data_IF_588428879164
#
_entry.id   IF_588428879164
#
_cell.length_a   1.000
_cell.length_b   1.000
_cell.length_c   1.000
_cell.angle_alpha   90.00
_cell.angle_beta   90.00
_cell.angle_gamma   90.00
#
_symmetry.space_group_name_H-M   'P 1'
#
loop_
_entity.id
_entity.type
_entity.pdbx_description
1 polymer ?
#
# COMPACT_ATOMS: atom_id res chain seq x y z
N UNK A 1 4.19 28.82 17.29
CA UNK A 1 3.91 28.81 18.94
C UNK A 1 3.79 27.11 18.59
N UNK A 2 4.62 26.91 19.98
CA UNK A 2 5.01 25.37 20.25
C UNK A 2 4.09 25.15 21.06
N UNK A 3 2.39 24.53 20.83
CA UNK A 3 1.78 23.64 21.57
C UNK A 3 2.43 22.79 23.08
N UNK A 4 2.54 23.01 23.78
CA UNK A 4 2.97 21.85 24.91
C UNK A 4 1.75 21.63 25.45
N UNK A 5 1.38 20.03 24.80
CA UNK A 5 0.80 18.73 24.95
C UNK A 5 0.91 18.16 26.70
N UNK A 6 0.02 18.45 27.14
CA UNK A 6 -0.14 18.20 28.39
C UNK A 6 0.11 16.55 28.47
N UNK A 7 0.61 15.62 29.31
CA UNK A 7 0.30 14.43 29.45
C UNK A 7 -0.93 14.06 30.11
N UNK A 8 -2.22 13.43 28.99
CA UNK A 8 -3.09 12.59 29.53
C UNK A 8 -3.40 12.36 31.37
N UNK A 9 -3.86 12.95 31.94
CA UNK A 9 -4.57 11.91 33.70
C UNK A 9 -4.84 10.85 33.65
N UNK A 10 -5.42 10.05 32.26
CA UNK A 10 -6.46 9.16 32.17
C UNK A 10 -5.48 7.56 31.55
N UNK A 11 -5.37 6.69 31.92
CA UNK A 11 -4.61 5.90 31.22
C UNK A 11 -6.22 4.83 29.94
N UNK A 12 -5.68 4.69 28.87
CA UNK A 12 -6.81 3.62 28.39
C UNK A 12 -6.74 2.43 29.39
N UNK A 13 -7.83 1.91 29.18
CA UNK A 13 -8.05 0.60 29.81
C UNK A 13 -7.27 -0.78 28.97
N UNK A 14 -6.84 -0.50 27.53
CA UNK A 14 -6.24 -1.48 27.01
C UNK A 14 -4.74 -0.47 25.94
N UNK A 15 -4.00 -0.42 26.62
CA UNK A 15 -2.81 0.64 26.18
C UNK A 15 -1.89 -0.19 24.84
N UNK A 16 -2.52 -1.05 24.49
CA UNK A 16 -1.66 -2.22 23.24
C UNK A 16 -1.85 -1.66 22.29
N UNK A 17 -1.55 -0.43 21.60
CA UNK A 17 -1.93 0.12 20.35
C UNK A 17 -0.76 -0.33 19.21
N UNK A 18 -0.05 -1.22 19.61
CA UNK A 18 1.05 -1.72 18.79
C UNK A 18 0.28 -1.95 17.15
N UNK A 19 0.93 -1.37 16.25
CA UNK A 19 0.79 -2.01 14.87
C UNK A 19 1.50 -3.74 14.55
N UNK A 20 1.27 -4.20 13.81
CA UNK A 20 1.47 -5.37 13.53
C UNK A 20 0.84 -7.13 14.15
N UNK A 21 0.88 -7.74 15.06
CA UNK A 21 0.99 -8.53 15.78
C UNK A 21 -0.65 -8.38 16.23
N UNK A 22 -1.71 -7.60 16.15
CA UNK A 22 -2.97 -7.77 16.58
C UNK A 22 -3.94 -8.83 17.59
N UNK A 23 -4.83 -8.24 18.43
CA UNK A 23 -5.60 -8.96 19.00
C UNK A 23 -6.85 -9.32 17.55
N UNK A 24 -7.15 -10.72 17.83
CA UNK A 24 -7.93 -11.21 16.98
C UNK A 24 -9.23 -10.86 16.78
N UNK A 25 -10.29 -10.43 16.16
CA UNK A 25 -11.55 -10.39 16.22
C UNK A 25 -12.40 -10.17 17.55
N UNK A 26 -13.43 -9.88 18.13
CA UNK A 26 -14.07 -10.36 19.85
C UNK A 26 -15.22 -11.82 19.00
N UNK A 27 -14.43 -12.93 20.27
CA UNK A 27 -15.22 -13.86 20.18
C UNK A 27 -14.09 -14.89 19.61
N UNK A 28 -12.83 -14.74 18.81
CA UNK A 28 -11.84 -15.29 18.03
C UNK A 28 -11.30 -16.51 18.97
N UNK A 29 -11.16 -17.86 18.96
CA UNK A 29 -10.15 -18.27 19.47
C UNK A 29 -9.33 -19.55 18.48
N UNK A 30 -8.52 -20.34 19.53
CA UNK A 30 -8.01 -21.04 18.39
C UNK A 30 -9.45 -22.47 17.90
N UNK A 31 -10.22 -22.07 18.48
CA UNK A 31 -11.20 -23.54 18.49
C UNK A 31 -11.71 -23.42 16.70
N UNK A 32 -11.78 -22.06 16.61
CA UNK A 32 -12.23 -21.93 15.07
C UNK A 32 -11.52 -22.44 13.96
N UNK A 33 -10.03 -22.40 14.18
CA UNK A 33 -9.41 -23.23 13.35
C UNK A 33 -9.78 -24.83 13.15
N UNK A 34 -10.42 -25.77 13.80
CA UNK A 34 -10.84 -26.57 14.16
C UNK A 34 -11.53 -27.02 12.76
N UNK A 35 -12.11 -26.50 12.78
CA UNK A 35 -13.44 -26.46 11.92
C UNK A 35 -12.91 -26.09 10.06
N UNK A 36 -11.91 -25.65 9.75
CA UNK A 36 -11.10 -25.26 8.91
C UNK A 36 -10.66 -26.50 7.92
N UNK A 37 -11.18 -27.48 7.13
CA UNK A 37 -11.01 -28.48 6.62
C UNK A 37 -9.52 -28.48 5.44
N UNK A 38 -9.36 -27.72 5.28
CA UNK A 38 -7.86 -26.72 4.79
C UNK A 38 -6.56 -26.90 5.62
N UNK A 39 -6.46 -27.53 6.36
CA UNK A 39 -5.40 -27.44 7.08
C UNK A 39 -4.86 -28.79 7.12
N UNK A 40 -3.44 -28.45 6.95
CA UNK A 40 -2.94 -29.77 6.21
C UNK A 40 -2.58 -30.23 4.78
N UNK A 41 -3.42 -29.85 3.96
CA UNK A 41 -3.44 -29.59 2.55
C UNK A 41 -2.79 -28.68 1.95
N UNK A 42 -2.75 -29.47 0.56
CA UNK A 42 -1.89 -28.49 -0.06
C UNK A 42 -2.78 -27.46 -0.97
N UNK A 43 -2.28 -26.25 -1.11
CA UNK A 43 -2.82 -24.99 -1.28
C UNK A 43 -3.27 -25.28 -2.91
N UNK A 44 -2.74 -26.27 -3.39
CA UNK A 44 -3.44 -27.15 -4.79
C UNK A 44 -4.56 -27.79 -5.09
N UNK A 45 -5.03 -27.98 -3.75
CA UNK A 45 -5.76 -28.95 -3.61
C UNK A 45 -7.34 -27.57 -3.94
N UNK A 46 -8.44 -28.40 -4.58
CA UNK A 46 -9.53 -27.46 -5.21
C UNK A 46 -10.23 -26.92 -3.92
N UNK A 47 -10.50 -27.03 -2.90
CA UNK A 47 -11.15 -26.92 -1.62
C UNK A 47 -10.04 -25.51 -0.97
N UNK A 48 -8.77 -25.67 -1.16
CA UNK A 48 -7.78 -24.62 -0.85
C UNK A 48 -8.17 -23.70 -1.96
N UNK A 49 -8.03 -24.05 -3.18
CA UNK A 49 -8.39 -22.95 -4.62
C UNK A 49 -9.44 -22.14 -4.36
N UNK A 50 -10.92 -22.56 -3.79
CA UNK A 50 -11.88 -21.98 -3.21
C UNK A 50 -11.53 -21.23 -2.82
N UNK A 51 -11.17 -21.42 -1.29
CA UNK A 51 -11.32 -20.18 -0.52
C UNK A 51 -9.90 -19.31 -1.14
N UNK A 52 -8.77 -19.52 -1.23
CA UNK A 52 -8.23 -18.25 -2.14
C UNK A 52 -8.93 -17.62 -3.22
N UNK A 53 -9.81 -18.19 -4.24
CA UNK A 53 -10.12 -17.55 -4.88
C UNK A 53 -11.86 -16.47 -4.26
N UNK A 54 -12.11 -17.35 -2.91
CA UNK A 54 -12.91 -16.43 -2.23
C UNK A 54 -12.47 -15.46 -1.50
N UNK A 55 -10.96 -14.88 -1.12
CA UNK A 55 -10.63 -14.12 -0.35
C UNK A 55 -9.97 -13.19 -1.51
N UNK A 56 -9.89 -13.26 -2.85
CA UNK A 56 -9.60 -12.96 -3.57
C UNK A 56 -10.67 -11.54 -4.10
N UNK A 57 -12.11 -12.39 -4.17
CA UNK A 57 -13.43 -11.85 -4.82
C UNK A 57 -13.58 -10.84 -3.23
N UNK A 58 -14.01 -11.00 -2.17
CA UNK A 58 -14.03 -10.50 -1.48
C UNK A 58 -13.38 -9.10 -1.05
N UNK A 59 -11.93 -9.09 -1.64
CA UNK A 59 -10.74 -8.54 -1.46
C UNK A 59 -11.81 -7.09 -2.36
N UNK A 60 -12.00 -7.85 -3.80
CA UNK A 60 -12.66 -6.97 -4.73
C UNK A 60 -13.90 -6.23 -4.18
N UNK A 61 -14.31 -7.05 -3.72
CA UNK A 61 -15.52 -6.80 -3.42
C UNK A 61 -15.77 -5.60 -2.08
N UNK A 62 -14.94 -5.73 -0.95
CA UNK A 62 -14.67 -5.13 0.29
C UNK A 62 -13.79 -3.56 -0.21
N UNK A 63 -13.13 -3.49 -1.27
CA UNK A 63 -12.27 -2.77 -1.66
C UNK A 63 -13.06 -1.78 -3.06
N UNK A 64 -13.98 -2.00 -3.06
CA UNK A 64 -14.78 -1.64 -4.74
C UNK A 64 -13.84 -1.78 -6.01
N UNK A 65 -12.89 -2.29 -5.85
CA UNK A 65 -12.02 -2.78 -7.07
C UNK A 65 -12.86 -3.09 -8.17
N UNK A 66 -12.29 -2.02 -9.25
CA UNK A 66 -12.92 -2.25 -10.95
C UNK A 66 -13.26 -4.02 -11.39
N UNK A 67 -13.84 -4.74 -12.14
CA UNK A 67 -14.24 -5.83 -12.40
C UNK A 67 -12.60 -5.92 -13.18
N UNK A 68 -12.05 -5.37 -14.31
CA UNK A 68 -11.10 -5.25 -15.00
C UNK A 68 -9.40 -5.16 -14.33
N UNK A 69 -9.59 -4.98 -12.75
CA UNK A 69 -8.31 -4.91 -12.35
C UNK A 69 -7.95 -6.45 -11.98
N UNK A 70 -6.40 -7.28 -11.59
CA UNK A 70 -6.76 -7.80 -11.70
C UNK A 70 -6.28 -8.32 -10.04
N UNK A 71 -6.51 -8.87 -8.97
CA UNK A 71 -5.51 -9.07 -8.14
C UNK A 71 -5.26 -10.42 -8.03
N UNK A 72 -4.04 -10.21 -7.30
CA UNK A 72 -2.87 -11.21 -6.97
C UNK A 72 -2.54 -11.26 -5.59
N UNK A 73 -2.53 -12.28 -4.78
CA UNK A 73 -1.85 -12.92 -3.44
C UNK A 73 -0.39 -13.21 -4.08
N UNK A 74 1.11 -12.29 -3.03
CA UNK A 74 1.94 -12.87 -3.69
C UNK A 74 2.34 -13.17 -2.40
N UNK A 75 3.32 -13.61 -2.30
CA UNK A 75 4.59 -14.09 -1.14
C UNK A 75 5.03 -12.90 -0.46
N UNK A 76 5.64 -12.85 0.53
CA UNK A 76 6.42 -11.50 1.47
C UNK A 76 5.23 -10.67 2.21
N UNK A 77 5.96 -9.92 2.93
CA UNK A 77 5.06 -8.49 3.04
C UNK A 77 4.39 -7.79 1.56
N UNK A 78 3.77 -6.22 2.01
CA UNK A 78 3.34 -5.48 0.81
C UNK A 78 5.37 -5.06 0.14
N UNK A 79 6.07 -5.32 1.05
CA UNK A 79 7.76 -4.58 0.77
C UNK A 79 7.81 -5.84 -0.85
N UNK A 80 7.54 -7.09 -0.81
CA UNK A 80 7.57 -7.83 -1.56
C UNK A 80 6.88 -7.90 -2.55
N UNK A 81 5.32 -7.49 -2.53
CA UNK A 81 4.41 -7.08 -3.46
C UNK A 81 5.16 -5.78 -4.41
N UNK A 82 5.35 -4.95 -3.84
CA UNK A 82 6.38 -3.55 -4.19
C UNK A 82 7.16 -3.86 -4.88
N UNK A 83 8.09 -4.19 -4.74
CA UNK A 83 9.50 -4.78 -5.41
C UNK A 83 9.04 -5.80 -6.23
N UNK A 84 8.23 -6.41 -6.31
CA UNK A 84 7.78 -7.45 -7.46
C UNK A 84 7.30 -6.79 -8.43
N UNK A 85 6.26 -5.92 -8.45
CA UNK A 85 5.96 -4.67 -8.95
C UNK A 85 7.32 -3.87 -10.01
N UNK A 86 7.63 -2.80 -9.44
CA UNK A 86 8.65 -1.75 -9.66
C UNK A 86 10.02 -2.85 -10.29
N UNK A 87 10.51 -4.01 -10.00
CA UNK A 87 11.62 -4.80 -10.83
C UNK A 87 10.82 -5.75 -12.14
N UNK A 88 9.93 -5.54 -11.98
CA UNK A 88 8.34 -5.76 -13.04
C UNK A 88 8.49 -4.99 -14.34
N UNK A 89 8.02 -3.76 -14.18
CA UNK A 89 7.43 -2.68 -14.84
C UNK A 89 7.69 -1.48 -14.89
N UNK A 90 8.76 -1.09 -14.05
CA UNK A 90 9.20 0.40 -14.41
C UNK A 90 10.18 0.27 -15.02
N UNK A 91 10.45 2.00 -15.30
CA UNK A 91 11.41 2.29 -16.01
C UNK A 91 11.74 2.05 -17.53
N UNK A 92 10.87 1.56 -18.26
CA UNK A 92 10.30 2.35 -19.81
C UNK A 92 10.50 3.60 -20.01
N UNK A 93 9.44 4.55 -19.18
CA UNK A 93 9.79 5.85 -19.17
C UNK A 93 10.08 6.23 -17.67
N UNK A 94 10.71 7.61 -18.19
CA UNK A 94 11.00 8.42 -16.91
C UNK A 94 10.45 8.64 -15.53
N UNK A 95 11.04 8.54 -14.26
CA UNK A 95 10.05 8.04 -13.07
C UNK A 95 9.82 9.37 -12.13
N UNK A 96 8.70 9.13 -12.03
CA UNK A 96 8.27 10.67 -11.19
C UNK A 96 8.43 9.81 -9.36
N UNK A 97 9.52 9.74 -8.35
CA UNK A 97 9.65 9.15 -7.35
C UNK A 97 9.35 9.82 -6.04
N UNK A 98 8.46 9.62 -5.37
CA UNK A 98 7.54 10.59 -4.39
C UNK A 98 7.93 10.31 -2.79
N UNK A 99 8.48 10.38 -2.06
CA UNK A 99 8.99 10.67 -0.40
C UNK A 99 8.71 11.76 0.57
N UNK A 100 8.19 11.40 1.68
CA UNK A 100 7.87 12.40 2.45
C UNK A 100 7.68 11.34 3.76
N UNK A 101 8.05 10.49 4.02
CA UNK A 101 8.34 9.77 4.96
C UNK A 101 9.24 7.80 4.68
N UNK A 102 9.41 7.39 5.48
CA UNK A 102 10.95 6.04 5.97
C UNK A 102 10.12 5.40 4.93
N UNK A 103 8.94 4.80 4.17
CA UNK A 103 8.89 3.39 3.43
C UNK A 103 9.01 4.16 1.60
N UNK A 104 7.93 5.68 1.64
CA UNK A 104 8.68 6.35 0.24
C UNK A 104 9.96 6.56 0.14
N UNK A 105 10.62 6.80 0.98
CA UNK A 105 12.09 6.55 0.73
C UNK A 105 13.19 5.55 0.56
N UNK A 106 12.07 4.13 1.84
CA UNK A 106 12.61 3.06 1.09
C UNK A 106 12.16 2.87 -0.97
N UNK A 107 11.22 3.32 -0.98
CA UNK A 107 11.14 2.95 -2.66
C UNK A 107 11.96 3.62 -3.34
N UNK A 108 12.09 4.93 -3.50
CA UNK A 108 12.98 6.06 -4.00
C UNK A 108 14.78 5.50 -3.61
N UNK A 109 14.97 4.79 -2.76
CA UNK A 109 16.09 4.05 -2.87
C UNK A 109 16.30 3.09 -3.85
N UNK A 110 15.50 1.83 -3.79
CA UNK A 110 15.37 0.68 -4.34
C UNK A 110 15.51 1.13 -6.10
N UNK A 111 14.67 2.26 -6.56
CA UNK A 111 14.57 2.69 -8.16
C UNK A 111 16.06 3.22 -7.93
N UNK A 112 16.67 4.17 -7.56
CA UNK A 112 17.69 4.85 -7.58
C UNK A 112 18.91 3.74 -7.60
N UNK A 113 18.87 3.08 -6.40
CA UNK A 113 20.63 2.19 -6.20
C UNK A 113 20.24 0.61 -6.55
N UNK A 114 19.23 0.20 -6.79
CA UNK A 114 19.28 -1.17 -6.87
C UNK A 114 18.47 -1.06 -8.41
N UNK A 115 17.51 -0.97 -9.10
CA UNK A 115 16.75 -0.79 -10.22
C UNK A 115 17.75 -0.03 -10.98
N UNK A 116 18.67 0.90 -10.24
CA UNK A 116 19.32 2.13 -11.51
C UNK A 116 18.89 2.56 -12.41
N UNK A 117 17.72 2.94 -12.42
CA UNK A 117 16.92 4.24 -13.08
C UNK A 117 17.45 5.24 -13.32
N UNK A 118 18.06 5.26 -14.38
CA UNK A 118 18.87 6.71 -15.06
C UNK A 118 17.83 8.28 -15.40
N UNK A 119 16.69 8.03 -15.52
CA UNK A 119 15.31 9.02 -15.81
C UNK A 119 14.78 9.31 -14.65
N UNK A 120 15.43 9.35 -13.55
CA UNK A 120 14.37 9.80 -11.51
C UNK A 120 14.73 10.94 -11.41
N UNK A 121 13.16 11.25 -11.44
CA UNK A 121 13.08 12.86 -10.73
C UNK A 121 12.04 12.66 -9.19
N UNK A 122 13.19 13.11 -8.34
CA UNK A 122 12.36 12.68 -6.88
C UNK A 122 12.16 13.68 -6.10
N UNK A 123 10.92 13.70 -5.63
CA UNK A 123 9.94 14.94 -5.07
C UNK A 123 9.76 14.26 -3.26
N UNK A 124 10.91 15.15 -2.63
CA UNK A 124 11.25 14.87 -0.72
C UNK A 124 10.29 16.00 -0.55
N UNK A 125 9.32 15.47 0.60
CA UNK A 125 9.05 16.41 1.32
C UNK A 125 10.22 16.03 2.82
N UNK A 126 9.87 17.09 3.79
CA UNK A 126 10.14 16.79 5.48
C UNK A 126 8.67 16.01 5.93
N UNK A 127 8.95 15.17 7.10
CA UNK A 127 8.13 14.61 8.08
C UNK A 127 6.92 15.96 8.28
N UNK A 128 5.69 15.64 7.94
CA UNK A 128 4.84 16.34 8.19
C UNK A 128 3.45 17.39 6.93
N UNK A 129 4.79 17.22 5.87
CA UNK A 129 4.98 18.06 5.30
C UNK A 129 4.64 16.56 3.36
N UNK A 130 3.83 17.44 2.75
CA UNK A 130 3.84 16.25 0.85
C UNK A 130 4.50 17.10 -0.15
N UNK A 131 5.26 16.79 -0.61
CA UNK A 131 6.06 17.52 -2.13
C UNK A 131 5.02 17.97 -2.89
N UNK A 132 5.51 19.09 -3.59
CA UNK A 132 4.48 19.74 -4.56
C UNK A 132 3.81 19.07 -5.50
N UNK A 133 2.80 18.24 -5.58
CA UNK A 133 2.27 17.45 -6.90
C UNK A 133 2.14 18.03 -7.74
N UNK A 134 1.78 19.21 -7.98
CA UNK A 134 1.81 19.88 -9.30
C UNK A 134 2.69 19.70 -10.11
N UNK A 135 3.96 19.37 -10.14
CA UNK A 135 5.56 19.02 -10.30
C UNK A 135 5.53 17.74 -11.02
N UNK A 136 4.57 16.54 -11.20
CA UNK A 136 4.34 15.80 -11.65
C UNK A 136 3.96 15.67 -13.17
N UNK A 137 4.72 14.88 -14.20
CA UNK A 137 4.62 14.72 -15.55
C UNK A 137 3.51 13.77 -15.94
N UNK A 138 3.13 14.30 -16.97
CA UNK A 138 2.36 12.91 -17.26
C UNK A 138 2.71 12.15 -18.44
N UNK A 139 4.20 12.19 -18.85
CA UNK A 139 4.90 11.45 -19.58
C UNK A 139 5.71 10.71 -18.72
N UNK A 140 5.62 10.04 -17.09
CA UNK A 140 6.57 9.56 -16.61
C UNK A 140 5.75 8.39 -15.58
N UNK A 141 6.40 7.14 -15.57
CA UNK A 141 5.93 6.38 -14.66
C UNK A 141 5.98 6.75 -12.92
N UNK A 142 5.06 6.89 -11.87
CA UNK A 142 4.68 7.53 -10.62
C UNK A 142 4.43 6.25 -9.39
N UNK A 143 5.26 6.54 -8.77
CA UNK A 143 6.07 6.22 -7.56
C UNK A 143 5.58 6.42 -6.28
N UNK A 144 4.74 6.09 -5.51
CA UNK A 144 4.19 6.89 -4.24
C UNK A 144 3.85 5.78 -3.19
N UNK A 145 3.31 6.88 -1.91
CA UNK A 145 2.56 6.02 -0.58
C UNK A 145 1.29 6.56 -0.96
N UNK A 146 0.52 6.25 -1.00
CA UNK A 146 -1.10 6.56 -0.48
C UNK A 146 -1.07 7.85 1.05
N UNK A 147 -0.50 7.12 1.91
CA UNK A 147 -0.31 7.61 2.90
C UNK A 147 1.09 7.24 3.80
N UNK A 148 1.59 8.73 3.90
CA UNK A 148 3.01 7.99 4.63
C UNK A 148 2.90 7.50 5.99
N UNK A 149 2.78 6.32 6.12
CA UNK A 149 2.77 5.58 7.49
C UNK A 149 3.28 6.61 8.91
N UNK A 150 5.08 6.18 8.54
CA UNK A 150 5.83 7.18 9.67
C UNK A 150 5.68 8.66 9.89
N UNK A 151 4.64 9.59 8.70
CA UNK A 151 4.52 10.84 9.09
C UNK A 151 3.41 11.03 9.18
N UNK A 152 2.06 10.24 9.03
CA UNK A 152 0.94 10.44 8.76
C UNK A 152 0.74 11.32 8.09
N UNK A 153 1.43 12.10 7.11
CA UNK A 153 0.88 12.96 5.95
C UNK A 153 0.32 11.50 4.55
N UNK A 154 -0.89 11.92 4.33
CA UNK A 154 -1.04 11.16 3.04
C UNK A 154 -1.57 12.34 1.64
N UNK A 155 -1.68 11.85 0.64
CA UNK A 155 -2.22 12.23 -0.36
C UNK A 155 -3.35 12.89 -0.50
N UNK A 156 -3.69 14.17 -0.79
CA UNK A 156 -5.10 14.81 -0.25
C UNK A 156 -6.04 13.97 -1.17
N UNK A 157 -6.32 13.78 -2.22
CA UNK A 157 -6.80 13.10 -3.50
C UNK A 157 -5.81 12.69 -4.81
N UNK A 158 -6.56 11.68 -5.77
CA UNK A 158 -6.10 11.35 -7.05
C UNK A 158 -6.08 12.60 -8.25
N UNK A 159 -6.18 14.06 -7.95
CA UNK A 159 -6.68 14.58 -8.96
C UNK A 159 -5.42 15.29 -9.27
N UNK A 160 -4.44 14.86 -8.67
CA UNK A 160 -3.22 15.52 -9.38
C UNK A 160 -2.58 14.24 -10.50
N UNK A 161 -3.03 13.50 -10.40
CA UNK A 161 -2.48 12.48 -11.23
C UNK A 161 -3.50 12.51 -12.63
N UNK A 162 -2.49 12.65 -13.76
CA UNK A 162 -3.22 13.29 -14.81
C UNK A 162 -4.03 11.63 -15.36
N UNK A 163 -5.25 11.63 -16.18
CA UNK A 163 -5.91 11.30 -16.51
C UNK A 163 -5.29 10.84 -18.27
N UNK A 164 -4.65 11.37 -18.49
CA UNK A 164 -3.47 11.36 -20.16
C UNK A 164 -2.42 11.25 -19.56
N UNK A 165 -1.70 10.64 -18.90
CA UNK A 165 -1.01 10.33 -18.71
C UNK A 165 -0.09 8.78 -19.06
N UNK A 166 1.19 8.84 -19.83
CA UNK A 166 1.62 7.66 -20.44
C UNK A 166 1.69 6.63 -19.66
N UNK A 167 2.58 7.22 -18.68
CA UNK A 167 3.41 5.93 -17.53
C UNK A 167 2.53 5.52 -16.61
N UNK A 168 2.68 4.13 -15.63
CA UNK A 168 1.88 3.73 -15.24
C UNK A 168 1.94 4.25 -13.10
N UNK A 169 0.91 4.00 -12.29
CA UNK A 169 0.81 4.28 -10.51
C UNK A 169 1.72 3.58 -10.41
N UNK A 170 2.52 3.37 -9.31
CA UNK A 170 2.69 2.39 -8.60
C UNK A 170 2.60 3.32 -7.24
N UNK A 171 1.58 2.67 -6.67
CA UNK A 171 0.24 2.87 -5.22
C UNK A 171 1.70 1.86 -4.39
N UNK A 172 2.28 2.55 -3.26
CA UNK A 172 1.81 1.43 -2.03
C UNK A 172 0.69 1.94 -1.17
N UNK A 173 -0.30 1.47 -0.83
CA UNK A 173 -1.69 1.72 -0.31
C UNK A 173 -1.61 0.63 0.72
N UNK A 174 -0.59 -0.05 2.06
CA UNK A 174 -0.81 -0.17 2.85
C UNK A 174 -1.21 0.37 3.95
N UNK A 175 -1.36 1.09 4.68
CA UNK A 175 -1.73 2.00 5.56
C UNK A 175 -3.14 2.83 4.89
N UNK A 176 -3.76 2.68 4.23
CA UNK A 176 -4.55 3.67 3.85
C UNK A 176 -5.92 2.72 3.21
N UNK A 177 -5.57 1.53 2.68
CA UNK A 177 -6.73 0.62 1.80
C UNK A 177 -7.90 0.78 2.47
N UNK A 178 -8.18 -0.24 3.53
CA UNK A 178 -9.29 -0.48 4.22
C UNK A 178 -9.98 1.05 5.22
N UNK A 179 -9.22 1.76 5.25
CA UNK A 179 -9.48 3.05 5.87
C UNK A 179 -9.89 4.65 5.11
N UNK A 180 -9.60 4.37 3.58
CA UNK A 180 -9.82 5.40 2.56
C UNK A 180 -10.51 5.06 1.25
N UNK A 181 -10.72 5.71 0.72
CA UNK A 181 -11.24 5.53 -0.80
C UNK A 181 -10.37 5.39 -1.56
N UNK A 182 -10.11 4.79 -2.72
CA UNK A 182 -9.22 4.92 -3.08
C UNK A 182 -9.62 5.52 -4.74
N UNK A 183 -9.36 6.37 -5.63
CA UNK A 183 -9.46 6.59 -6.84
C UNK A 183 -9.17 5.64 -8.37
N UNK A 184 -9.70 4.33 -7.92
CA UNK A 184 -9.08 2.99 -8.82
C UNK A 184 -9.00 3.38 -10.47
N UNK A 185 -9.88 4.31 -10.88
CA UNK A 185 -9.12 5.28 -12.16
C UNK A 185 -8.43 5.97 -12.53
N UNK A 186 -7.56 6.40 -11.40
CA UNK A 186 -6.16 6.72 -11.60
C UNK A 186 -4.53 6.22 -11.06
N UNK A 187 -5.16 4.58 -10.80
CA UNK A 187 -4.31 3.93 -10.19
C UNK A 187 -3.85 2.62 -11.38
N UNK A 188 -2.51 2.58 -11.32
CA UNK A 188 -2.69 1.06 -12.48
C UNK A 188 -2.10 -0.17 -11.50
N UNK A 189 -1.07 0.14 -10.50
CA UNK A 189 -0.58 -0.38 -9.86
C UNK A 189 -0.33 -0.45 -8.22
N UNK A 190 -1.73 -1.14 -7.26
CA UNK A 190 -1.45 -0.47 -6.14
C UNK A 190 -1.03 -2.12 -5.38
N UNK A 191 -0.39 -1.37 -4.12
CA UNK A 191 -0.07 -3.09 -3.42
C UNK A 191 -0.28 -2.42 -2.11
N UNK A 192 -0.76 -4.09 -1.03
CA UNK A 192 -1.02 -4.06 -0.08
C UNK A 192 -0.46 -4.64 0.63
N UNK A 193 -1.13 -5.36 1.99
CA UNK A 193 -1.01 -6.06 2.62
C UNK A 193 -2.45 -6.08 3.78
N UNK A 194 -2.75 -7.47 4.40
CA UNK A 194 -3.87 -7.30 5.26
C UNK A 194 -3.13 -7.23 6.77
#
# INVERSE_FOLDING_TARGET
>A
IIVVLEKPKKLPKRPNFSCGPCVKRPGWSLDNLKSFEVLGRSHRSQICLNYLNDVIKLTKETLDIPEDFKVAIVPGSNTGAFEMALWSMIGPLPVDALAWETFGSGWVNDIKNQLKINDLRIHKADYGNIPDLSLIGDDTDICFTWNGTTSGVKVPNANWISRKRKGITFCDATSAIYSQKLDWEKLDVTTFSW
#
